data_IF_827619778813
#
_entry.id   IF_827619778813
#
_cell.length_a   1.000
_cell.length_b   1.000
_cell.length_c   1.000
_cell.angle_alpha   90.00
_cell.angle_beta   90.00
_cell.angle_gamma   90.00
#
_symmetry.space_group_name_H-M   'P 1'
#
loop_
_entity.id
_entity.type
_entity.pdbx_description
1 polymer ?
#
# COMPACT_ATOMS: atom_id res chain seq x y z
N UNK A 1 5.65 -5.84 40.24
CA UNK A 1 5.80 -4.89 38.98
C UNK A 1 7.06 -3.93 39.18
N UNK A 2 7.95 -4.87 38.48
CA UNK A 2 9.55 -3.80 38.11
C UNK A 2 8.98 -2.71 37.75
N UNK A 3 9.40 -1.43 38.59
CA UNK A 3 9.81 -0.01 38.29
C UNK A 3 10.49 0.43 37.25
N UNK A 4 10.14 0.67 35.91
CA UNK A 4 10.85 0.98 35.12
C UNK A 4 11.51 2.45 35.10
N UNK A 5 13.32 1.74 34.80
CA UNK A 5 14.12 2.94 34.97
C UNK A 5 13.76 4.24 34.56
N UNK A 6 13.75 5.22 34.70
CA UNK A 6 13.84 6.69 34.23
C UNK A 6 14.57 7.67 34.15
N UNK A 7 14.81 8.34 33.24
CA UNK A 7 15.46 9.54 33.04
C UNK A 7 16.10 10.05 34.15
N UNK A 8 15.21 10.10 35.20
CA UNK A 8 15.91 10.95 36.74
C UNK A 8 16.85 9.81 37.40
N UNK A 9 16.24 8.32 37.24
CA UNK A 9 17.44 7.66 38.15
C UNK A 9 18.65 7.47 37.24
N UNK A 10 18.95 7.81 36.13
CA UNK A 10 20.29 7.73 35.39
C UNK A 10 20.70 9.18 35.49
N UNK A 11 20.03 10.38 36.18
CA UNK A 11 20.55 11.38 36.39
C UNK A 11 20.84 11.63 37.65
N UNK A 12 20.53 10.94 38.37
CA UNK A 12 20.90 10.59 40.07
C UNK A 12 22.25 9.77 40.55
N UNK A 13 22.05 8.71 39.56
CA UNK A 13 23.68 7.49 39.49
C UNK A 13 24.71 8.31 38.59
N UNK A 14 24.20 9.23 37.52
CA UNK A 14 25.53 9.46 37.16
C UNK A 14 26.12 11.08 38.14
N UNK A 15 25.15 11.66 39.14
CA UNK A 15 25.28 12.49 39.58
C UNK A 15 25.38 13.95 38.79
N UNK A 16 24.25 14.30 37.84
CA UNK A 16 24.30 15.36 36.83
C UNK A 16 22.80 15.88 36.80
N UNK A 17 22.17 17.02 36.40
CA UNK A 17 21.08 17.18 35.91
C UNK A 17 20.18 16.33 34.97
N UNK A 18 19.16 16.34 35.28
CA UNK A 18 18.30 15.74 34.14
C UNK A 18 18.54 15.88 32.76
N UNK A 19 18.94 17.75 33.01
CA UNK A 19 19.23 18.31 31.73
C UNK A 19 20.33 17.36 30.70
N UNK A 20 21.42 17.70 31.66
CA UNK A 20 22.64 17.30 31.07
C UNK A 20 22.58 15.69 30.51
N UNK A 21 22.19 14.53 30.92
CA UNK A 21 21.38 13.64 30.86
C UNK A 21 20.93 13.66 28.97
N UNK A 22 19.65 14.66 29.12
CA UNK A 22 19.00 14.97 27.90
C UNK A 22 20.16 15.71 26.94
N UNK A 23 21.19 16.22 27.01
CA UNK A 23 22.18 16.60 26.45
C UNK A 23 23.11 15.27 25.52
N UNK A 24 23.37 14.48 26.50
CA UNK A 24 23.67 13.50 26.13
C UNK A 24 22.97 12.36 25.13
N UNK A 25 21.91 12.27 25.22
CA UNK A 25 21.07 11.38 24.53
C UNK A 25 20.75 11.88 23.19
N UNK A 26 20.40 13.35 23.67
CA UNK A 26 20.40 13.95 22.13
C UNK A 26 21.49 14.32 21.47
N UNK A 27 22.47 13.87 21.56
CA UNK A 27 23.80 14.37 20.93
C UNK A 27 24.48 15.78 21.35
N UNK A 28 24.06 17.09 21.71
CA UNK A 28 24.25 18.20 22.00
C UNK A 28 25.41 17.98 22.42
N UNK A 29 26.60 19.07 21.38
CA UNK A 29 27.77 19.59 21.93
C UNK A 29 28.52 19.68 23.34
N UNK A 30 27.27 20.19 24.04
CA UNK A 30 27.82 21.03 25.37
C UNK A 30 28.67 19.99 26.78
N UNK A 31 28.55 18.77 26.64
CA UNK A 31 28.85 18.00 27.21
C UNK A 31 30.47 17.57 27.03
N UNK A 32 31.19 17.55 28.43
CA UNK A 32 32.93 17.20 28.73
C UNK A 32 32.13 15.45 27.89
N UNK A 33 33.49 14.79 27.10
CA UNK A 33 33.52 13.39 26.92
C UNK A 33 33.46 12.96 28.02
N UNK A 34 33.87 13.06 29.38
CA UNK A 34 34.25 12.38 30.46
C UNK A 34 32.92 12.40 31.02
N UNK A 35 32.62 13.58 31.08
CA UNK A 35 30.83 13.60 31.72
C UNK A 35 29.83 12.43 30.61
N UNK A 36 30.21 12.14 29.19
CA UNK A 36 29.06 11.49 28.44
C UNK A 36 29.34 10.42 28.54
N UNK A 37 30.48 9.98 28.83
CA UNK A 37 31.29 8.46 29.02
C UNK A 37 30.32 7.93 30.20
N UNK A 38 30.73 8.80 31.27
CA UNK A 38 29.76 8.27 32.68
C UNK A 38 28.71 8.33 32.68
N UNK A 39 27.65 8.89 31.70
CA UNK A 39 26.30 8.65 31.61
C UNK A 39 26.16 7.82 31.10
N UNK A 40 26.64 7.36 29.69
CA UNK A 40 26.89 6.06 29.07
C UNK A 40 26.48 4.94 29.99
N UNK A 41 27.90 4.85 30.50
CA UNK A 41 28.24 3.70 31.35
C UNK A 41 27.08 3.42 32.61
N UNK A 42 26.22 4.56 33.21
CA UNK A 42 24.87 4.18 33.89
C UNK A 42 24.17 3.84 33.31
N UNK A 43 23.77 4.80 32.12
CA UNK A 43 22.76 3.95 31.27
C UNK A 43 22.57 2.37 30.90
N UNK A 44 23.69 2.21 30.64
CA UNK A 44 23.91 0.84 30.41
C UNK A 44 23.92 -0.46 31.64
N UNK A 45 24.38 0.18 32.90
CA UNK A 45 24.48 -0.27 34.18
C UNK A 45 22.49 -0.44 34.88
N UNK A 46 22.19 0.58 34.47
CA UNK A 46 20.37 0.47 34.87
C UNK A 46 19.56 -0.78 33.56
N UNK A 47 20.19 -0.34 32.93
CA UNK A 47 19.37 -1.00 31.30
C UNK A 47 18.39 -0.04 31.47
N UNK A 48 18.62 1.46 31.03
CA UNK A 48 17.66 2.83 30.87
C UNK A 48 17.31 2.45 29.46
N UNK A 49 16.35 2.18 28.58
CA UNK A 49 15.85 2.78 27.02
C UNK A 49 15.25 3.88 27.66
N UNK A 50 15.68 4.87 26.60
CA UNK A 50 15.17 6.16 26.62
C UNK A 50 13.41 5.94 25.89
N UNK A 51 12.66 6.60 26.33
CA UNK A 51 11.50 6.98 25.83
C UNK A 51 11.27 7.78 24.56
N UNK A 52 10.94 7.26 23.32
CA UNK A 52 10.66 7.68 22.15
C UNK A 52 9.43 8.73 22.00
N UNK A 53 8.74 8.57 23.25
CA UNK A 53 7.52 9.51 23.25
C UNK A 53 8.18 10.92 24.02
N UNK A 54 8.89 11.09 25.14
CA UNK A 54 9.76 12.02 25.63
C UNK A 54 10.69 12.52 24.88
N UNK A 55 11.59 11.79 24.33
CA UNK A 55 12.04 12.43 23.25
C UNK A 55 11.01 13.39 22.01
N UNK A 56 10.23 12.90 21.75
CA UNK A 56 9.11 13.90 20.60
C UNK A 56 9.05 15.21 21.28
N UNK A 57 8.82 15.41 22.28
CA UNK A 57 8.62 16.61 22.91
C UNK A 57 9.43 17.72 22.93
N UNK A 58 10.97 17.42 22.45
CA UNK A 58 11.88 18.43 22.27
C UNK A 58 12.71 18.34 20.80
N UNK A 59 12.36 17.32 20.36
CA UNK A 59 12.98 16.73 18.60
C UNK A 59 11.65 16.35 17.94
N UNK A 60 11.40 17.57 16.74
CA UNK A 60 10.43 17.08 15.79
C UNK A 60 10.98 15.86 14.73
N UNK A 61 11.90 15.46 15.03
CA UNK A 61 12.53 14.01 14.19
C UNK A 61 12.44 12.49 15.26
N UNK A 62 11.25 12.56 14.78
CA UNK A 62 10.73 10.69 15.75
C UNK A 62 11.38 9.80 14.80
N UNK A 63 11.61 9.54 13.63
CA UNK A 63 11.93 8.54 12.38
C UNK A 63 11.28 7.76 12.64
N UNK A 64 9.91 7.97 12.76
CA UNK A 64 8.46 7.10 12.84
C UNK A 64 7.47 7.49 11.55
N UNK A 65 7.51 6.52 10.48
CA UNK A 65 6.62 7.06 9.55
C UNK A 65 5.39 6.15 9.48
N UNK A 66 4.42 6.61 9.25
CA UNK A 66 3.14 6.39 9.19
C UNK A 66 2.76 6.06 7.44
N UNK A 67 2.04 4.44 7.82
CA UNK A 67 1.85 4.00 6.64
C UNK A 67 0.44 3.57 6.71
N UNK A 68 -1.08 4.37 6.21
CA UNK A 68 -2.08 3.99 6.08
C UNK A 68 -2.42 3.22 4.93
N UNK A 69 -3.18 1.88 5.29
CA UNK A 69 -3.45 1.19 3.68
C UNK A 69 -4.89 1.33 3.88
N UNK A 70 -5.34 1.23 2.71
CA UNK A 70 -7.29 1.24 2.91
C UNK A 70 -7.79 0.15 3.17
N UNK A 71 -8.99 -0.14 4.19
CA UNK A 71 -9.81 -1.19 4.23
C UNK A 71 -10.77 -0.69 3.42
N UNK A 72 -10.85 -1.50 2.24
CA UNK A 72 -12.23 -1.42 1.14
C UNK A 72 -13.47 -1.61 1.95
N UNK A 73 -13.32 -2.82 2.75
CA UNK A 73 -14.67 -3.48 3.45
C UNK A 73 -14.72 -3.47 4.19
N UNK A 74 -15.72 -3.32 5.27
CA UNK A 74 -15.78 -2.48 6.66
C UNK A 74 -15.85 -4.56 7.39
N UNK A 75 -14.87 -4.39 8.27
CA UNK A 75 -14.79 -5.50 8.81
C UNK A 75 -13.64 -6.70 8.13
N UNK A 76 -13.66 -6.49 7.36
CA UNK A 76 -12.23 -7.20 6.83
C UNK A 76 -10.97 -7.49 7.47
N UNK A 77 -10.05 -8.43 7.48
CA UNK A 77 -9.00 -8.14 7.37
C UNK A 77 -8.24 -7.47 6.55
N UNK A 78 -7.07 -6.77 7.20
CA UNK A 78 -6.27 -6.09 6.29
C UNK A 78 -5.37 -6.84 5.30
N UNK A 79 -5.53 -6.14 4.35
CA UNK A 79 -5.36 -6.72 2.65
C UNK A 79 -3.64 -7.68 2.96
N UNK A 80 -3.34 -8.02 3.61
CA UNK A 80 -1.92 -8.88 3.68
C UNK A 80 -2.09 -9.81 2.47
N UNK A 81 -3.58 -10.49 2.18
CA UNK A 81 -3.80 -11.18 1.30
C UNK A 81 -3.29 -10.70 0.17
N UNK A 82 -3.48 -9.58 -0.18
CA UNK A 82 -3.09 -9.12 -1.73
C UNK A 82 -1.27 -8.83 -1.79
N UNK A 83 -1.08 -9.49 -2.57
CA UNK A 83 0.59 -9.79 -2.67
C UNK A 83 0.75 -8.17 -3.24
N UNK A 84 0.61 -7.26 -3.75
CA UNK A 84 0.74 -5.87 -4.07
C UNK A 84 0.82 -5.46 -2.74
N UNK A 85 0.04 -4.91 -2.02
CA UNK A 85 0.05 -4.40 -0.52
C UNK A 85 1.27 -4.99 0.59
N UNK A 86 1.40 -6.30 0.55
CA UNK A 86 2.37 -7.42 1.46
C UNK A 86 3.80 -6.37 0.68
N UNK A 87 4.07 -6.63 -0.64
CA UNK A 87 5.32 -6.65 -0.92
C UNK A 87 5.58 -4.97 -1.18
N UNK A 88 4.51 -4.34 -1.33
CA UNK A 88 4.57 -2.43 -0.95
C UNK A 88 5.29 -2.24 0.42
N UNK A 89 4.70 -3.08 1.35
CA UNK A 89 5.06 -2.54 2.37
C UNK A 89 6.11 -3.21 3.17
N UNK A 90 6.09 -4.18 2.22
CA UNK A 90 7.84 -4.82 2.59
C UNK A 90 9.26 -3.89 2.24
N UNK A 91 8.56 -3.53 1.34
CA UNK A 91 9.29 -2.57 0.31
C UNK A 91 9.85 -1.25 0.96
N UNK A 92 8.91 -0.51 1.66
CA UNK A 92 8.83 0.59 2.69
C UNK A 92 9.39 0.61 3.97
N UNK A 93 9.46 -0.33 4.49
CA UNK A 93 9.65 -0.77 5.90
C UNK A 93 11.10 -1.23 5.43
N UNK A 94 11.51 -2.05 4.25
CA UNK A 94 13.47 -1.76 4.10
C UNK A 94 13.78 -1.02 3.75
N UNK A 95 13.30 0.06 2.55
CA UNK A 95 13.93 1.83 2.62
C UNK A 95 13.99 2.37 3.90
N UNK A 96 12.76 2.55 4.49
CA UNK A 96 12.50 3.01 5.99
C UNK A 96 13.84 2.59 6.98
N UNK A 97 14.11 1.60 7.22
CA UNK A 97 15.09 0.54 8.16
C UNK A 97 16.38 1.41 7.17
N UNK A 98 16.67 1.19 6.54
CA UNK A 98 18.23 1.92 6.03
C UNK A 98 18.20 2.77 6.13
N UNK A 99 17.32 3.92 6.38
CA UNK A 99 17.59 5.30 6.65
C UNK A 99 17.43 5.42 8.43
N UNK A 100 17.07 4.57 8.96
CA UNK A 100 16.96 4.61 10.08
C UNK A 100 15.76 5.07 11.15
N UNK A 101 14.45 5.11 10.27
CA UNK A 101 13.32 5.19 9.99
C UNK A 101 12.65 4.04 10.77
N UNK A 102 11.79 3.46 11.58
CA UNK A 102 10.28 2.76 11.88
C UNK A 102 8.83 3.06 10.83
N UNK A 103 8.32 2.29 10.94
CA UNK A 103 7.24 2.62 10.33
C UNK A 103 6.03 1.65 11.17
N UNK A 104 4.84 2.71 10.95
CA UNK A 104 3.79 2.41 11.83
C UNK A 104 2.98 2.24 10.64
N UNK A 105 2.08 0.47 10.64
CA UNK A 105 0.88 0.11 9.77
C UNK A 105 -0.15 0.68 10.05
N UNK A 106 -1.28 1.21 9.78
CA UNK A 106 -2.19 1.34 10.22
C UNK A 106 -3.39 1.30 8.90
N UNK A 107 -4.11 0.00 9.28
CA UNK A 107 -5.12 0.00 8.74
C UNK A 107 -6.69 0.68 8.88
N UNK A 108 -7.45 1.63 7.50
CA UNK A 108 -8.68 2.22 8.51
C UNK A 108 -9.63 2.11 7.58
N UNK A 109 -10.93 1.89 8.09
CA UNK A 109 -12.08 1.69 7.44
C UNK A 109 -12.45 3.63 7.17
N UNK A 110 -13.05 3.95 5.86
CA UNK A 110 -13.22 4.87 5.00
C UNK A 110 -13.76 5.69 6.19
N UNK A 111 -14.15 6.07 7.33
CA UNK A 111 -14.77 6.88 8.13
C UNK A 111 -14.04 6.89 9.41
N UNK A 112 -12.95 6.33 9.78
CA UNK A 112 -11.99 6.65 11.02
C UNK A 112 -11.42 7.85 10.77
N UNK A 113 -10.95 8.64 12.15
CA UNK A 113 -10.26 9.88 12.50
C UNK A 113 -8.64 9.61 12.93
N UNK A 114 -8.03 9.48 11.19
CA UNK A 114 -6.73 9.09 10.96
C UNK A 114 -5.84 10.11 10.93
N UNK A 115 -6.40 11.41 11.22
CA UNK A 115 -5.67 12.88 11.80
C UNK A 115 -4.90 12.93 13.07
N UNK A 116 -6.04 12.13 14.00
CA UNK A 116 -5.67 11.73 15.49
C UNK A 116 -4.62 11.11 15.41
N UNK A 117 -5.00 9.86 14.65
CA UNK A 117 -3.37 8.79 15.23
C UNK A 117 -2.61 9.70 14.80
N UNK A 118 -2.17 10.59 13.64
CA UNK A 118 -1.13 11.01 13.03
C UNK A 118 0.18 12.05 14.14
N UNK A 119 -1.32 13.03 14.61
CA UNK A 119 -0.98 13.45 15.74
C UNK A 119 -0.46 13.24 16.25
N UNK A 120 -1.10 12.38 17.10
CA UNK A 120 -0.89 11.84 18.53
C UNK A 120 0.22 10.94 18.74
N UNK A 121 0.49 10.16 17.39
CA UNK A 121 2.21 9.59 16.93
C UNK A 121 3.38 10.13 16.87
N UNK A 122 3.35 11.66 16.68
CA UNK A 122 4.00 12.58 16.85
C UNK A 122 5.25 12.57 15.15
N UNK A 123 4.60 11.64 13.94
CA UNK A 123 5.29 10.96 12.92
C UNK A 123 5.86 12.03 11.95
N UNK A 124 7.65 11.14 11.90
CA UNK A 124 8.18 12.48 10.69
C UNK A 124 7.30 12.62 9.24
N UNK A 125 6.35 11.53 9.11
CA UNK A 125 5.67 11.59 7.70
C UNK A 125 4.65 10.45 7.51
N UNK A 126 4.21 10.65 6.43
CA UNK A 126 3.03 9.70 6.31
C UNK A 126 3.21 9.19 4.50
N UNK A 127 3.24 8.05 4.39
CA UNK A 127 2.23 7.75 3.47
C UNK A 127 1.18 7.22 3.26
N UNK A 128 0.16 7.21 2.42
CA UNK A 128 -1.24 7.25 1.86
C UNK A 128 -1.34 6.02 0.94
N UNK A 129 -1.87 5.34 1.18
CA UNK A 129 -1.67 4.29 -0.16
C UNK A 129 -3.19 3.66 -0.50
N UNK A 130 -3.50 4.30 -1.61
CA UNK A 130 -4.64 3.83 -2.39
C UNK A 130 -5.99 4.89 -2.59
N UNK A 131 -6.91 4.90 -2.61
CA UNK A 131 -8.27 5.76 -2.83
C UNK A 131 -8.85 5.92 -2.10
N UNK A 132 -9.26 7.67 -2.14
CA UNK A 132 -10.25 7.59 -0.06
C UNK A 132 -11.02 9.30 -1.21
N UNK A 133 -12.39 9.05 -0.17
CA UNK A 133 -13.15 10.49 -0.72
C UNK A 133 -11.94 11.73 -0.79
N UNK A 134 -13.29 12.91 -1.17
CA UNK A 134 -12.09 13.96 -1.54
C UNK A 134 -12.18 14.45 -0.32
N UNK A 135 -13.14 14.43 0.80
CA UNK A 135 -13.00 15.07 1.83
C UNK A 135 -11.53 14.50 2.83
N UNK A 136 -11.54 13.70 3.05
CA UNK A 136 -10.16 12.74 3.33
C UNK A 136 -8.86 13.67 2.86
N UNK A 137 -8.65 13.75 1.64
CA UNK A 137 -7.54 14.67 1.11
C UNK A 137 -7.49 15.94 1.74
N UNK A 138 -8.98 16.94 1.94
CA UNK A 138 -8.92 18.06 2.37
C UNK A 138 -8.56 18.25 4.06
N UNK A 139 -8.44 16.91 4.27
CA UNK A 139 -8.27 17.33 5.86
C UNK A 139 -6.67 16.90 6.18
N UNK A 140 -6.31 15.95 4.94
CA UNK A 140 -4.59 15.82 5.09
C UNK A 140 -3.86 17.15 5.05
N UNK A 141 -4.27 18.15 4.33
CA UNK A 141 -3.76 19.04 4.10
C UNK A 141 -3.49 20.09 5.39
N UNK A 142 -4.17 19.72 6.42
CA UNK A 142 -4.12 20.37 7.96
C UNK A 142 -2.84 19.52 8.41
N UNK A 143 -2.27 18.79 7.91
CA UNK A 143 -1.10 18.03 9.01
C UNK A 143 0.28 18.50 8.67
N UNK A 144 0.94 19.14 9.63
CA UNK A 144 2.19 19.74 9.83
C UNK A 144 3.32 18.56 9.54
N UNK A 145 3.36 17.77 8.52
CA UNK A 145 4.21 16.35 8.09
C UNK A 145 3.80 16.46 6.42
N UNK A 146 5.43 15.58 5.84
CA UNK A 146 5.25 15.41 4.90
C UNK A 146 4.33 14.24 4.76
N UNK A 147 3.41 14.74 3.41
CA UNK A 147 2.52 13.29 2.89
C UNK A 147 2.64 13.11 1.31
N UNK A 148 2.91 11.49 1.67
CA UNK A 148 3.17 10.71 -0.08
C UNK A 148 1.95 10.08 -0.32
N UNK A 149 1.40 10.06 -1.67
CA UNK A 149 0.51 9.40 -2.38
C UNK A 149 0.68 8.07 -2.94
N UNK A 150 0.31 7.18 -2.79
CA UNK A 150 0.69 5.88 -3.35
C UNK A 150 -0.69 5.32 -3.65
N UNK A 151 -0.32 5.25 -5.71
CA UNK A 151 -2.05 4.58 -5.84
C UNK A 151 -3.06 5.65 -5.73
N UNK A 152 -2.85 6.45 -5.66
CA UNK A 152 -4.19 7.99 -5.43
C UNK A 152 -4.20 9.23 -6.76
N UNK A 153 -5.40 8.97 -6.77
CA UNK A 153 -5.79 9.80 -7.89
C UNK A 153 -6.18 11.15 -7.51
N UNK A 154 -5.85 11.59 -6.34
CA UNK A 154 -6.27 12.91 -5.35
C UNK A 154 -6.37 14.03 -6.86
N UNK A 155 -6.86 14.98 -6.73
CA UNK A 155 -7.19 16.10 -7.56
C UNK A 155 -5.97 17.17 -7.24
N UNK A 156 -5.65 17.22 -6.38
CA UNK A 156 -4.77 18.15 -5.40
C UNK A 156 -3.34 17.86 -5.71
N UNK A 157 -2.83 19.38 -6.10
CA UNK A 157 -1.45 18.83 -6.41
C UNK A 157 -0.43 19.14 -5.12
N UNK A 158 -0.50 19.67 -4.54
CA UNK A 158 0.42 19.80 -3.49
C UNK A 158 0.85 18.71 -2.26
N UNK A 159 0.21 17.20 -3.07
CA UNK A 159 0.77 16.20 -2.55
C UNK A 159 1.44 15.54 -3.22
N UNK A 160 2.76 14.84 -2.87
CA UNK A 160 3.53 14.39 -3.69
C UNK A 160 2.84 13.00 -3.71
N UNK A 161 2.63 12.41 -5.45
CA UNK A 161 2.24 11.66 -5.47
C UNK A 161 3.11 10.21 -6.70
N UNK A 162 3.04 9.00 -6.14
CA UNK A 162 2.99 7.51 -6.92
C UNK A 162 2.27 7.04 -7.28
N UNK A 163 2.12 7.20 -8.49
CA UNK A 163 1.10 6.35 -9.08
C UNK A 163 2.13 5.70 -10.83
N UNK A 164 1.30 4.65 -11.46
CA UNK A 164 1.42 4.43 -12.37
C UNK A 164 0.38 4.74 -13.52
N UNK A 165 0.43 4.70 -14.91
CA UNK A 165 -0.37 5.50 -15.74
C UNK A 165 -1.55 4.01 -15.98
N UNK A 166 -2.34 3.84 -15.11
CA UNK A 166 -3.25 2.82 -15.20
C UNK A 166 -4.05 2.84 -16.72
N UNK A 167 -4.28 3.82 -16.71
CA UNK A 167 -5.20 4.16 -18.20
C UNK A 167 -4.22 3.27 -19.41
N UNK A 168 -3.41 4.18 -19.40
CA UNK A 168 -2.52 3.57 -20.82
C UNK A 168 -1.56 2.28 -20.41
N UNK A 169 -1.29 1.79 -19.32
CA UNK A 169 -1.53 0.17 -19.32
C UNK A 169 -2.44 -0.92 -19.54
N UNK A 170 -3.54 -0.72 -19.53
CA UNK A 170 -4.55 -1.05 -19.71
C UNK A 170 -4.81 -1.67 -20.89
N UNK A 171 -4.61 -0.28 -21.70
CA UNK A 171 -4.71 -0.07 -23.32
C UNK A 171 -3.95 -0.53 -23.81
N UNK A 172 -2.48 -0.71 -23.22
CA UNK A 172 -1.09 -1.30 -23.98
C UNK A 172 -1.85 -2.87 -23.82
N UNK A 173 -2.03 -3.67 -22.68
CA UNK A 173 -2.43 -4.94 -22.42
C UNK A 173 -3.75 -5.42 -23.19
N UNK A 174 -4.63 -4.85 -23.35
CA UNK A 174 -5.99 -5.04 -24.06
C UNK A 174 -5.36 -4.84 -25.46
N UNK A 175 -4.60 -4.00 -26.29
CA UNK A 175 -4.05 -4.14 -27.81
C UNK A 175 -3.37 -5.09 -28.03
N UNK A 176 -2.46 -5.56 -26.64
CA UNK A 176 -1.48 -6.68 -26.99
C UNK A 176 -2.87 -7.80 -27.30
N UNK A 177 -3.41 -8.13 -26.71
CA UNK A 177 -4.64 -9.39 -26.62
C UNK A 177 -5.50 -9.30 -28.41
N UNK A 178 -6.10 -7.92 -28.26
CA UNK A 178 -6.28 -7.57 -29.72
C UNK A 178 -5.38 -7.71 -31.19
N UNK A 179 -4.04 -7.50 -30.87
CA UNK A 179 -2.85 -8.21 -32.09
C UNK A 179 -2.98 -9.65 -32.11
N UNK A 180 -2.78 -10.35 -30.45
CA UNK A 180 -3.07 -11.80 -30.88
C UNK A 180 -4.31 -12.48 -31.92
N UNK A 181 -5.25 -11.33 -32.27
CA UNK A 181 -6.58 -11.33 -33.10
C UNK A 181 -7.59 -11.89 -32.25
N UNK A 182 -7.50 -11.49 -30.85
CA UNK A 182 -9.26 -11.91 -30.08
C UNK A 182 -9.65 -10.38 -30.59
N UNK A 183 -11.17 -10.76 -30.37
CA UNK A 183 -12.13 -9.59 -30.91
C UNK A 183 -12.88 -9.64 -30.01
N UNK A 184 -13.33 -11.25 -29.43
CA UNK A 184 -14.38 -11.42 -28.19
C UNK A 184 -13.62 -11.27 -26.63
N UNK A 185 -13.63 -10.16 -26.26
CA UNK A 185 -12.96 -9.82 -24.89
C UNK A 185 -13.65 -9.71 -23.75
N UNK A 186 -13.68 -10.12 -22.78
CA UNK A 186 -14.24 -9.79 -21.15
C UNK A 186 -13.14 -9.45 -20.87
N UNK A 187 -13.40 -8.50 -19.74
CA UNK A 187 -13.26 -8.04 -18.62
C UNK A 187 -13.27 -8.18 -17.08
N UNK A 188 -12.44 -8.67 -16.40
CA UNK A 188 -12.75 -9.09 -14.92
C UNK A 188 -11.84 -7.97 -14.21
N UNK A 189 -12.84 -7.52 -13.15
CA UNK A 189 -11.98 -5.82 -12.66
C UNK A 189 -12.85 -5.65 -11.41
N UNK A 190 -12.32 -5.49 -10.58
CA UNK A 190 -12.73 -4.75 -8.75
C UNK A 190 -13.53 -3.62 -8.91
N UNK A 191 -13.91 -3.40 -8.31
CA UNK A 191 -15.12 -2.44 -8.61
C UNK A 191 -15.00 -1.15 -8.48
N UNK A 192 -15.58 -0.88 -9.49
CA UNK A 192 -15.22 0.49 -10.65
C UNK A 192 -15.68 2.01 -9.37
N UNK A 193 -15.14 2.64 -9.01
CA UNK A 193 -15.15 3.41 -8.00
C UNK A 193 -14.76 5.18 -8.84
N UNK A 194 -15.28 5.84 -8.78
CA UNK A 194 -14.91 7.54 -9.89
C UNK A 194 -13.38 7.46 -8.86
N UNK A 195 -12.88 7.99 -10.03
CA UNK A 195 -11.07 8.34 -9.44
C UNK A 195 -10.17 7.43 -8.53
N UNK A 196 -10.56 5.75 -9.03
CA UNK A 196 -10.14 4.79 -8.68
C UNK A 196 -9.52 4.19 -9.62
N UNK A 197 -7.99 3.51 -9.34
CA UNK A 197 -6.97 2.11 -10.23
C UNK A 197 -8.36 1.39 -11.16
N UNK A 198 -9.26 1.12 -10.65
CA UNK A 198 -10.05 0.08 -11.22
C UNK A 198 -10.88 0.76 -13.12
N UNK A 199 -11.21 1.78 -12.33
CA UNK A 199 -11.51 2.87 -12.94
C UNK A 199 -10.98 3.04 -14.47
N UNK A 200 -9.48 3.48 -14.17
CA UNK A 200 -8.71 3.68 -15.00
C UNK A 200 -8.56 2.72 -16.02
N UNK A 201 -8.33 1.93 -15.32
CA UNK A 201 -7.73 0.21 -16.51
C UNK A 201 -8.89 0.23 -17.10
N UNK A 202 -10.14 0.06 -16.18
CA UNK A 202 -11.33 -0.13 -17.46
C UNK A 202 -11.63 0.98 -18.35
N UNK A 203 -11.45 2.44 -18.04
CA UNK A 203 -10.75 3.21 -19.21
C UNK A 203 -10.01 2.98 -20.43
N UNK A 204 -9.10 2.49 -19.90
CA UNK A 204 -7.81 2.44 -20.72
C UNK A 204 -8.17 1.07 -21.24
N UNK A 205 -9.30 -0.23 -20.94
CA UNK A 205 -9.76 -1.52 -21.61
C UNK A 205 -11.04 -0.96 -23.10
N UNK A 206 -11.69 0.19 -22.70
CA UNK A 206 -12.95 0.59 -23.53
C UNK A 206 -11.92 1.27 -24.33
N UNK A 207 -10.69 2.18 -24.41
CA UNK A 207 -10.13 3.00 -25.50
C UNK A 207 -9.46 1.90 -26.30
N UNK A 208 -8.57 1.01 -25.42
CA UNK A 208 -8.48 -0.22 -26.58
C UNK A 208 -9.27 -0.59 -27.83
N UNK A 209 -10.69 -1.44 -27.37
CA UNK A 209 -11.29 -1.69 -28.21
C UNK A 209 -12.10 -0.84 -29.09
N UNK A 210 -12.65 0.36 -28.55
CA UNK A 210 -13.14 1.37 -29.67
C UNK A 210 -11.73 2.21 -30.42
N UNK A 211 -10.22 2.14 -30.39
CA UNK A 211 -9.61 2.46 -31.40
C UNK A 211 -9.09 1.00 -32.57
N UNK A 212 -9.74 -0.12 -32.12
CA UNK A 212 -9.58 -1.59 -32.82
C UNK A 212 -10.94 -1.28 -33.83
N UNK A 213 -12.07 -0.75 -33.26
CA UNK A 213 -13.16 -0.59 -33.93
C UNK A 213 -13.72 -1.67 -33.33
N UNK A 214 -14.02 -2.40 -32.34
CA UNK A 214 -14.56 -3.45 -31.72
C UNK A 214 -15.59 -3.03 -30.80
N UNK A 215 -16.72 -3.94 -30.90
CA UNK A 215 -17.76 -3.71 -30.17
C UNK A 215 -17.55 -4.30 -28.05
N UNK A 216 -17.51 -3.92 -27.13
CA UNK A 216 -17.68 -4.60 -26.06
C UNK A 216 -18.47 -4.61 -25.66
N UNK A 217 -19.42 -5.41 -25.06
CA UNK A 217 -20.90 -5.77 -24.47
C UNK A 217 -20.74 -6.00 -23.44
N UNK A 218 -21.62 -5.39 -22.58
CA UNK A 218 -21.67 -4.72 -21.29
C UNK A 218 -21.90 -6.30 -20.30
N UNK A 219 -22.40 -7.29 -21.03
CA UNK A 219 -22.60 -8.69 -20.45
C UNK A 219 -20.95 -9.66 -20.15
N UNK A 220 -19.80 -8.81 -20.97
CA UNK A 220 -18.69 -9.49 -20.68
C UNK A 220 -17.41 -8.80 -19.56
N UNK A 221 -18.22 -7.76 -19.05
CA UNK A 221 -17.58 -7.09 -17.88
C UNK A 221 -18.14 -8.00 -16.57
N UNK A 222 -16.96 -8.43 -16.18
CA UNK A 222 -17.26 -9.35 -13.96
C UNK A 222 -16.66 -8.33 -13.31
N UNK A 223 -17.78 -7.56 -12.66
CA UNK A 223 -17.38 -6.36 -11.17
C UNK A 223 -17.31 -7.48 -10.01
N UNK A 224 -16.05 -7.51 -9.18
CA UNK A 224 -16.01 -7.91 -7.66
C UNK A 224 -15.04 -7.99 -7.24
N UNK A 225 -14.77 -8.14 -5.88
CA UNK A 225 -13.69 -7.97 -5.10
C UNK A 225 -12.20 -8.25 -5.89
N UNK A 226 -11.51 -7.74 -5.67
CA UNK A 226 -10.13 -7.93 -6.22
C UNK A 226 -9.02 -9.06 -5.27
N UNK A 227 -10.02 -10.32 -5.04
CA UNK A 227 -9.51 -11.57 -4.67
C UNK A 227 -9.40 -12.66 -5.96
N UNK A 228 -8.54 -13.69 -5.10
CA UNK A 228 -8.88 -14.92 -5.88
C UNK A 228 -10.33 -15.70 -5.98
N UNK A 229 -10.99 -15.71 -4.89
CA UNK A 229 -12.07 -16.36 -5.01
C UNK A 229 -13.14 -15.90 -6.03
N UNK A 230 -12.91 -14.15 -6.58
CA UNK A 230 -13.52 -13.84 -7.16
C UNK A 230 -13.17 -14.32 -8.64
N UNK A 231 -11.58 -14.01 -9.20
CA UNK A 231 -11.12 -14.96 -10.11
C UNK A 231 -11.60 -15.80 -10.64
N UNK A 232 -11.87 -16.91 -9.66
CA UNK A 232 -12.87 -18.42 -9.58
C UNK A 232 -13.99 -18.21 -9.98
N UNK A 233 -14.74 -17.47 -9.39
CA UNK A 233 -16.53 -17.55 -9.58
C UNK A 233 -16.17 -16.85 -11.15
N UNK A 234 -15.19 -15.59 -11.15
CA UNK A 234 -15.66 -15.18 -13.00
C UNK A 234 -15.38 -16.28 -13.92
N UNK A 235 -14.84 -16.96 -14.21
CA UNK A 235 -14.37 -17.66 -15.19
C UNK A 235 -15.79 -19.14 -14.71
N UNK A 236 -16.23 -19.28 -13.47
CA UNK A 236 -17.66 -20.16 -13.98
C UNK A 236 -18.58 -19.58 -14.34
N UNK A 237 -19.03 -18.10 -14.14
CA UNK A 237 -20.04 -17.05 -13.88
C UNK A 237 -19.84 -17.56 -16.33
N UNK A 238 -18.80 -17.20 -16.73
CA UNK A 238 -19.09 -17.11 -18.07
C UNK A 238 -19.16 -18.35 -18.78
N UNK A 239 -18.79 -19.46 -18.15
CA UNK A 239 -19.06 -20.39 -18.41
C UNK A 239 -20.52 -20.94 -18.59
N UNK A 240 -21.18 -20.60 -17.10
CA UNK A 240 -22.40 -21.04 -16.89
C UNK A 240 -23.23 -19.72 -18.12
N UNK A 241 -23.48 -19.13 -18.24
CA UNK A 241 -23.57 -17.83 -19.11
C UNK A 241 -22.96 -17.87 -20.36
N UNK A 242 -22.04 -19.31 -21.11
CA UNK A 242 -22.05 -19.38 -22.20
C UNK A 242 -21.92 -18.59 -22.98
N UNK A 243 -20.58 -17.21 -22.17
CA UNK A 243 -20.14 -16.26 -22.73
C UNK A 243 -18.90 -16.47 -23.92
N UNK A 244 -19.40 -15.57 -25.33
CA UNK A 244 -19.07 -15.85 -26.84
C UNK A 244 -17.76 -15.33 -26.67
N UNK A 245 -16.71 -15.55 -26.00
CA UNK A 245 -15.40 -14.93 -25.31
C UNK A 245 -14.33 -15.79 -25.82
N UNK A 246 -12.68 -15.16 -26.35
CA UNK A 246 -12.01 -15.54 -26.46
C UNK A 246 -10.62 -15.93 -25.84
N UNK A 247 -10.81 -14.01 -25.04
CA UNK A 247 -9.74 -13.79 -23.74
C UNK A 247 -10.82 -13.13 -23.14
N UNK A 248 -10.07 -13.09 -21.91
CA UNK A 248 -10.25 -12.32 -20.48
C UNK A 248 -8.93 -11.66 -20.44
N UNK A 249 -9.13 -9.35 -20.09
CA UNK A 249 -8.53 -9.43 -19.44
C UNK A 249 -8.88 -8.81 -18.26
N UNK A 250 -8.04 -9.04 -17.08
CA UNK A 250 -8.24 -9.43 -15.89
C UNK A 250 -7.00 -7.82 -14.92
N UNK A 251 -8.04 -6.95 -14.27
CA UNK A 251 -7.42 -6.29 -13.86
C UNK A 251 -6.31 -6.47 -12.52
N UNK A 252 -6.63 -7.46 -12.22
CA UNK A 252 -5.12 -7.66 -10.92
C UNK A 252 -4.68 -9.17 -11.14
N UNK A 253 -3.45 -9.60 -11.33
CA UNK A 253 -2.92 -10.74 -10.95
C UNK A 253 -3.49 -11.76 -10.47
N UNK A 254 -4.20 -11.29 -8.97
CA UNK A 254 -4.56 -12.72 -8.35
C UNK A 254 -5.96 -12.68 -8.96
N UNK A 255 -6.88 -11.81 -9.98
CA UNK A 255 -8.19 -12.51 -10.66
C UNK A 255 -8.06 -12.91 -11.96
N UNK A 256 -6.11 -12.86 -12.52
CA UNK A 256 -5.87 -13.35 -13.45
C UNK A 256 -5.66 -15.34 -13.20
N UNK A 257 -5.13 -15.08 -11.98
CA UNK A 257 -4.81 -16.39 -11.56
C UNK A 257 -6.08 -17.47 -10.91
N UNK A 258 -7.29 -16.77 -10.35
CA UNK A 258 -8.61 -17.11 -10.38
C UNK A 258 -9.05 -17.60 -11.09
N UNK A 259 -9.04 -16.82 -12.08
CA UNK A 259 -9.19 -17.56 -13.56
C UNK A 259 -9.13 -18.69 -14.17
N UNK A 260 -7.24 -18.56 -14.29
CA UNK A 260 -6.92 -19.89 -14.63
C UNK A 260 -7.36 -21.23 -13.98
N UNK A 261 -7.44 -20.99 -13.07
CA UNK A 261 -8.06 -22.38 -11.62
C UNK A 261 -9.43 -22.15 -11.68
N UNK A 262 -10.62 -21.20 -12.11
CA UNK A 262 -12.10 -21.46 -12.14
C UNK A 262 -11.82 -21.71 -13.76
N UNK A 263 -11.09 -21.83 -14.62
CA UNK A 263 -11.57 -22.18 -16.01
C UNK A 263 -11.11 -23.78 -16.60
N UNK A 264 -9.96 -24.11 -15.82
CA UNK A 264 -9.74 -25.51 -15.63
C UNK A 264 -10.30 -26.30 -14.88
N UNK A 265 -11.02 -25.49 -13.51
CA UNK A 265 -12.44 -26.71 -12.83
C UNK A 265 -13.48 -26.91 -13.58
N UNK A 266 -13.51 -26.36 -14.82
CA UNK A 266 -14.42 -25.92 -16.37
C UNK A 266 -14.37 -27.09 -17.52
N UNK A 267 -12.75 -27.10 -17.15
CA UNK A 267 -12.72 -28.07 -18.23
C UNK A 267 -12.32 -27.18 -19.68
N UNK A 268 -12.20 -25.83 -19.33
CA UNK A 268 -11.86 -24.91 -20.04
C UNK A 268 -10.10 -24.89 -19.99
N UNK A 269 -9.24 -24.72 -21.41
CA UNK A 269 -8.00 -24.81 -21.04
C UNK A 269 -7.42 -23.70 -21.69
N UNK A 270 -6.43 -23.09 -20.60
CA UNK A 270 -5.75 -21.14 -21.01
C UNK A 270 -4.36 -22.07 -21.34
N UNK A 271 -3.64 -21.63 -22.48
CA UNK A 271 -4.38 -20.40 -23.33
C UNK A 271 -5.22 -21.16 -24.44
N UNK A 272 -5.09 -22.52 -24.51
CA UNK A 272 -6.03 -22.92 -25.93
C UNK A 272 -7.65 -22.68 -26.13
N UNK A 273 -8.20 -22.94 -25.04
CA UNK A 273 -9.27 -22.48 -25.63
C UNK A 273 -9.95 -20.76 -25.33
N UNK A 274 -9.04 -20.38 -24.30
CA UNK A 274 -9.38 -18.88 -23.81
C UNK A 274 -7.52 -18.56 -23.25
N UNK A 275 -7.16 -17.04 -24.20
CA UNK A 275 -6.40 -16.70 -23.17
C UNK A 275 -6.64 -15.43 -22.02
N UNK A 276 -5.50 -15.94 -20.83
CA UNK A 276 -5.80 -14.27 -20.02
C UNK A 276 -4.57 -13.72 -20.04
N UNK A 277 -4.49 -12.00 -19.82
CA UNK A 277 -3.73 -11.52 -19.43
C UNK A 277 -4.72 -10.84 -18.29
N UNK A 278 -3.21 -10.65 -17.59
CA UNK A 278 -2.94 -9.95 -15.81
C UNK A 278 -2.51 -8.70 -15.98
N UNK A 279 -2.50 -8.55 -14.62
CA UNK A 279 -2.27 -6.66 -14.38
C UNK A 279 -0.88 -6.47 -12.80
N UNK A 280 0.43 -7.14 -13.81
CA UNK A 280 1.47 -6.88 -12.53
C UNK A 280 2.96 -7.51 -13.32
N UNK A 281 3.36 -6.53 -13.39
CA UNK A 281 4.84 -7.05 -14.18
C UNK A 281 5.48 -7.56 -13.01
N UNK A 282 6.44 -9.01 -12.77
CA UNK A 282 7.43 -9.30 -11.83
C UNK A 282 8.23 -9.73 -13.41
N UNK A 283 9.37 -9.31 -13.46
CA UNK A 283 10.26 -9.20 -14.57
C UNK A 283 11.17 -10.38 -14.34
N UNK A 284 10.94 -11.05 -12.59
CA UNK A 284 12.47 -12.09 -12.29
C UNK A 284 11.53 -13.41 -12.23
N UNK A 285 10.27 -13.19 -11.61
CA UNK A 285 9.78 -14.95 -11.17
C UNK A 285 9.17 -15.55 -12.16
N UNK A 286 8.55 -15.45 -13.01
CA UNK A 286 8.06 -16.19 -14.31
C UNK A 286 8.66 -17.20 -15.05
N UNK A 287 9.88 -16.65 -15.18
CA UNK A 287 10.96 -18.08 -15.89
C UNK A 287 10.91 -18.99 -14.68
N UNK A 288 10.69 -19.60 -13.98
CA UNK A 288 10.92 -20.54 -13.08
C UNK A 288 10.14 -21.45 -12.73
N UNK A 289 9.27 -21.72 -13.41
CA UNK A 289 7.71 -22.75 -13.34
C UNK A 289 7.62 -22.90 -14.76
#
# INVERSE_FOLDING_TARGET
MKNRVTIRDVAAASNVSVATVSYVLNGKKKVSEETKQKILTVIDELGFVPDLNARGLTVKDTKLLGVVVPQTEPGSKLMFHNIFYSELLGSIEYAARQRGYHVIISATDVTEDYLQLIQERNLAGVIIIGTYQNQFFSELKTLDVPVVLIDSYCKYDYFHKLRIDDENCSNLATEFVIQQGHKKIALVTGHLQEDGVMQKRYRGFLKAIEQNGLEFQKENLYEATVDYESGVNAAKWFVDNKADITAVVATADVLAIGLMKGFYEQGVQVPEDISIIGFQLREKELLKY
#
